data_IF_513073096784
#
_entry.id   IF_513073096784
#
_cell.length_a   1.000
_cell.length_b   1.000
_cell.length_c   1.000
_cell.angle_alpha   90.00
_cell.angle_beta   90.00
_cell.angle_gamma   90.00
#
_symmetry.space_group_name_H-M   'P 1'
#
loop_
_entity.id
_entity.type
_entity.pdbx_description
1 polymer ?
#
# COMPACT_ATOMS: atom_id res chain seq x y z
N UNK A 1 -69.77 1.98 -31.82
CA UNK A 1 -69.71 0.43 -30.60
C UNK A 1 -68.23 -0.29 -30.60
N UNK A 2 -67.84 0.47 -29.85
CA UNK A 2 -66.27 -0.72 -29.67
C UNK A 2 -65.05 0.40 -29.24
N UNK A 3 -64.43 0.42 -28.02
CA UNK A 3 -63.73 1.65 -27.60
C UNK A 3 -62.69 0.57 -27.72
N UNK A 4 -61.57 0.84 -28.10
CA UNK A 4 -59.98 0.45 -27.87
C UNK A 4 -59.28 1.26 -27.23
N UNK A 5 -59.13 1.14 -25.99
CA UNK A 5 -58.42 1.34 -24.66
C UNK A 5 -56.90 0.84 -25.06
N UNK A 6 -56.23 1.46 -25.79
CA UNK A 6 -54.58 1.53 -25.46
C UNK A 6 -54.10 2.19 -24.75
N UNK A 7 -53.35 0.87 -24.19
CA UNK A 7 -52.79 1.21 -22.70
C UNK A 7 -51.35 1.67 -22.82
N UNK A 8 -50.79 2.48 -22.89
CA UNK A 8 -49.30 2.53 -23.48
C UNK A 8 -48.34 2.02 -22.24
N UNK A 9 -47.28 1.36 -22.50
CA UNK A 9 -46.32 0.83 -21.67
C UNK A 9 -45.15 1.76 -21.50
N UNK A 10 -45.31 2.77 -20.57
CA UNK A 10 -44.28 3.74 -20.30
C UNK A 10 -42.70 3.06 -20.08
N UNK A 11 -41.75 3.03 -20.50
CA UNK A 11 -40.39 2.19 -20.23
C UNK A 11 -40.08 2.88 -19.20
N UNK A 12 -39.67 2.57 -18.16
CA UNK A 12 -38.81 3.35 -17.04
C UNK A 12 -37.51 2.82 -17.20
N UNK A 13 -36.78 3.82 -18.13
CA UNK A 13 -35.09 3.36 -18.21
C UNK A 13 -34.52 3.58 -16.96
N UNK A 14 -33.71 2.42 -16.62
CA UNK A 14 -32.74 2.35 -15.25
C UNK A 14 -31.61 3.03 -15.99
N UNK A 15 -31.80 4.21 -15.46
CA UNK A 15 -30.10 4.76 -15.39
C UNK A 15 -29.33 4.09 -14.06
N UNK A 16 -29.04 3.07 -13.68
CA UNK A 16 -27.69 2.69 -13.21
C UNK A 16 -26.37 2.43 -13.92
N UNK A 17 -25.93 3.21 -13.83
CA UNK A 17 -24.13 3.52 -14.17
C UNK A 17 -23.69 4.89 -14.19
N UNK A 18 -23.11 5.20 -12.99
CA UNK A 18 -22.04 6.27 -12.87
C UNK A 18 -21.45 6.22 -11.32
N UNK A 19 -21.28 5.12 -10.52
CA UNK A 19 -21.16 5.20 -9.28
C UNK A 19 -19.68 4.38 -9.19
N UNK A 20 -19.76 3.07 -10.47
CA UNK A 20 -18.43 2.81 -10.52
C UNK A 20 -17.11 2.93 -11.11
N UNK A 21 -17.52 4.44 -11.72
CA UNK A 21 -16.10 4.42 -12.83
C UNK A 21 -15.64 5.92 -12.22
N UNK A 22 -16.51 6.64 -10.83
CA UNK A 22 -16.50 7.68 -10.14
C UNK A 22 -15.49 6.71 -9.15
N UNK A 23 -15.98 6.19 -8.72
CA UNK A 23 -14.64 4.99 -7.04
C UNK A 23 -13.64 5.09 -7.94
N UNK A 24 -13.36 4.29 -8.88
CA UNK A 24 -12.17 3.74 -9.72
C UNK A 24 -11.29 4.64 -10.29
N UNK A 25 -11.92 6.28 -10.63
CA UNK A 25 -10.86 7.29 -11.08
C UNK A 25 -10.60 7.59 -9.49
N UNK A 26 -11.22 8.01 -8.27
CA UNK A 26 -11.07 8.54 -7.11
C UNK A 26 -9.67 7.49 -6.27
N UNK A 27 -9.76 6.42 -6.89
CA UNK A 27 -8.89 5.34 -5.88
C UNK A 27 -7.61 5.58 -7.28
N UNK A 28 -8.07 5.89 -8.17
CA UNK A 28 -6.53 5.50 -8.71
C UNK A 28 -5.84 7.18 -8.46
N UNK A 29 -6.65 8.80 -8.71
CA UNK A 29 -5.77 9.41 -8.17
C UNK A 29 -5.36 9.84 -7.05
N UNK A 30 -6.04 8.73 -5.89
CA UNK A 30 -5.50 8.60 -4.67
C UNK A 30 -4.07 7.81 -3.90
N UNK A 31 -4.22 7.27 -5.42
CA UNK A 31 -3.53 5.82 -5.71
C UNK A 31 -2.05 6.67 -5.99
N UNK A 32 -1.68 7.63 -7.16
CA UNK A 32 -1.07 8.36 -8.15
C UNK A 32 -0.16 9.37 -6.79
N UNK A 33 -0.92 9.71 -5.72
CA UNK A 33 -0.89 10.35 -4.47
C UNK A 33 1.18 9.67 -4.32
N UNK A 34 1.05 8.54 -4.15
CA UNK A 34 2.21 7.46 -3.81
C UNK A 34 3.21 7.68 -4.74
N UNK A 35 3.53 8.52 -5.75
CA UNK A 35 4.62 8.02 -6.49
C UNK A 35 5.74 9.47 -6.03
N UNK A 36 6.80 8.96 -5.80
CA UNK A 36 7.85 9.23 -5.51
C UNK A 36 8.68 8.79 -4.43
N UNK A 37 9.53 9.41 -3.65
CA UNK A 37 10.40 9.16 -2.76
C UNK A 37 10.10 9.59 -1.72
N UNK A 38 10.11 8.48 -0.71
CA UNK A 38 9.67 8.61 0.81
C UNK A 38 10.81 7.95 1.91
N UNK A 39 10.50 8.66 2.84
CA UNK A 39 11.66 7.83 4.42
C UNK A 39 10.41 8.07 5.28
N UNK A 40 10.91 6.83 6.07
CA UNK A 40 10.02 6.33 7.03
C UNK A 40 10.97 7.12 8.44
N UNK A 41 10.05 7.96 8.68
CA UNK A 41 10.67 8.78 9.82
C UNK A 41 10.45 8.10 11.15
N UNK A 42 9.70 7.37 11.44
CA UNK A 42 9.22 6.46 12.63
C UNK A 42 8.99 5.05 12.50
N UNK A 43 9.21 4.80 13.51
CA UNK A 43 8.43 3.35 13.59
C UNK A 43 7.64 3.15 15.12
N UNK A 44 6.34 3.33 15.27
CA UNK A 44 5.38 2.90 16.63
C UNK A 44 5.29 2.26 16.62
N UNK A 45 5.39 0.80 18.38
CA UNK A 45 5.20 -0.23 17.84
C UNK A 45 5.86 -0.40 20.08
N UNK A 46 4.73 -0.99 20.32
CA UNK A 46 4.93 -2.39 21.98
C UNK A 46 6.73 -2.58 21.88
N UNK A 47 7.45 -1.54 22.74
CA UNK A 47 8.81 -1.87 23.06
C UNK A 47 9.40 -3.20 23.53
N UNK A 48 8.41 -3.54 24.21
CA UNK A 48 8.80 -5.20 24.48
C UNK A 48 8.75 -6.71 23.65
N UNK A 49 8.73 -6.30 23.13
CA UNK A 49 8.45 -6.75 21.71
C UNK A 49 9.74 -6.37 20.41
N UNK A 50 10.41 -7.74 20.13
CA UNK A 50 11.47 -7.71 19.32
C UNK A 50 11.08 -7.92 17.61
N UNK A 51 10.79 -6.84 17.04
CA UNK A 51 10.14 -7.07 15.76
C UNK A 51 11.21 -7.09 14.54
N UNK A 52 11.09 -7.89 13.46
CA UNK A 52 12.21 -8.31 12.45
C UNK A 52 10.98 -8.05 11.55
N UNK A 53 10.80 -7.11 10.64
CA UNK A 53 9.71 -7.10 9.53
C UNK A 53 10.06 -7.66 8.35
N UNK A 54 9.22 -8.05 7.41
CA UNK A 54 9.45 -8.60 6.00
C UNK A 54 10.43 -9.67 5.50
N UNK A 55 10.59 -10.33 6.56
CA UNK A 55 11.62 -11.44 6.48
C UNK A 55 13.07 -10.79 6.25
N UNK A 56 13.43 -9.29 6.62
CA UNK A 56 15.09 -8.90 6.84
C UNK A 56 16.22 -9.33 7.76
N UNK A 57 15.73 -10.38 8.79
CA UNK A 57 16.11 -10.87 9.80
C UNK A 57 17.09 -9.62 11.05
N UNK A 58 16.58 -8.42 10.44
CA UNK A 58 17.05 -6.66 10.88
C UNK A 58 16.36 -6.14 12.01
N UNK A 59 16.29 -5.76 13.05
CA UNK A 59 15.86 -5.01 13.89
C UNK A 59 14.55 -3.69 13.28
N UNK A 60 13.67 -4.15 13.55
CA UNK A 60 12.48 -2.68 13.13
C UNK A 60 13.35 -1.44 12.80
N UNK A 61 14.29 -1.26 13.53
CA UNK A 61 14.61 0.26 14.52
C UNK A 61 15.37 0.80 12.75
N UNK A 62 16.02 -0.59 11.84
CA UNK A 62 16.50 -0.57 10.48
C UNK A 62 15.91 0.29 9.69
N UNK A 63 14.53 -0.03 9.60
CA UNK A 63 13.73 0.90 8.90
C UNK A 63 13.68 2.38 8.97
N UNK A 64 13.99 3.08 9.98
CA UNK A 64 13.88 4.32 10.33
C UNK A 64 15.05 4.60 9.68
N UNK A 65 14.59 5.78 8.73
CA UNK A 65 15.75 6.55 7.67
C UNK A 65 15.82 5.80 6.65
N UNK A 66 14.76 4.57 6.62
CA UNK A 66 14.87 4.00 5.17
C UNK A 66 14.44 4.67 3.84
N UNK A 67 14.59 4.74 2.92
CA UNK A 67 14.15 5.33 1.50
C UNK A 67 13.51 4.46 1.04
N UNK A 68 12.64 4.49 0.33
CA UNK A 68 11.15 4.11 -0.37
C UNK A 68 10.90 4.63 -1.84
N UNK A 69 11.28 4.09 -2.87
CA UNK A 69 10.74 4.68 -4.02
C UNK A 69 9.88 4.27 -4.98
N UNK A 70 8.62 4.87 -5.12
CA UNK A 70 7.26 4.23 -5.05
C UNK A 70 6.95 4.42 -6.74
N UNK A 71 6.90 3.98 -7.84
CA UNK A 71 6.34 4.17 -9.41
C UNK A 71 4.87 3.39 -9.38
N UNK A 72 3.87 3.99 -9.20
CA UNK A 72 2.59 3.45 -9.15
C UNK A 72 1.76 3.08 -10.40
N UNK A 73 2.43 3.61 -11.22
CA UNK A 73 2.51 3.46 -13.03
C UNK A 73 2.84 2.25 -13.10
N UNK A 74 3.38 1.73 -12.75
CA UNK A 74 3.91 0.49 -13.18
C UNK A 74 4.12 -1.32 -11.87
N UNK A 75 3.48 -0.49 -10.67
CA UNK A 75 3.67 -1.16 -9.48
C UNK A 75 4.74 -1.46 -9.10
N UNK A 76 5.74 -0.54 -9.19
CA UNK A 76 7.43 -1.09 -8.87
C UNK A 76 7.70 0.01 -7.63
N UNK A 77 8.93 -0.74 -7.13
CA UNK A 77 9.51 0.41 -6.33
C UNK A 77 10.39 -0.26 -5.62
N UNK A 78 11.05 0.14 -4.63
CA UNK A 78 12.85 -0.59 -4.06
C UNK A 78 12.65 0.19 -2.67
N UNK A 79 12.99 -0.11 -1.91
CA UNK A 79 13.45 0.48 -0.41
C UNK A 79 15.21 -0.03 -0.19
N UNK A 80 15.55 1.00 0.70
CA UNK A 80 17.06 1.15 1.05
C UNK A 80 17.35 1.46 2.16
N UNK A 81 18.04 0.70 3.10
CA UNK A 81 18.22 0.36 4.64
C UNK A 81 19.38 1.36 4.76
N UNK A 82 18.94 1.92 5.80
CA UNK A 82 19.87 3.05 5.98
C UNK A 82 21.92 2.81 5.80
N UNK A 83 22.00 1.38 6.38
CA UNK A 83 23.24 1.10 6.43
C UNK A 83 23.63 1.90 8.04
N UNK A 84 23.48 2.43 8.79
CA UNK A 84 23.52 3.32 9.95
C UNK A 84 23.42 2.33 11.33
N UNK A 85 24.55 2.10 11.73
CA UNK A 85 25.08 1.26 12.82
C UNK A 85 25.05 -0.34 12.91
N UNK A 86 24.58 -1.12 12.93
CA UNK A 86 24.41 -2.67 12.83
C UNK A 86 23.06 -2.51 11.95
N UNK A 87 22.49 -1.33 11.16
CA UNK A 87 22.02 -2.36 9.91
C UNK A 87 22.67 -2.27 8.61
N UNK A 88 22.21 -3.43 7.91
CA UNK A 88 22.54 -3.44 6.92
C UNK A 88 22.85 -2.09 5.48
N UNK A 89 23.38 -1.93 4.47
CA UNK A 89 22.86 -1.12 3.49
C UNK A 89 22.33 -2.56 2.55
N UNK A 90 21.11 -2.19 2.20
CA UNK A 90 20.16 -3.43 1.33
C UNK A 90 19.53 -2.42 0.39
N UNK A 91 19.70 -2.73 -0.72
CA UNK A 91 18.46 -2.23 -1.53
C UNK A 91 17.74 -3.17 -2.17
N UNK A 92 16.39 -3.07 -1.59
CA UNK A 92 15.66 -4.13 -2.03
C UNK A 92 14.67 -3.85 -2.99
N UNK A 93 14.28 -4.21 -4.22
CA UNK A 93 12.98 -3.79 -5.25
C UNK A 93 11.82 -4.64 -4.56
N UNK A 94 10.92 -4.09 -5.02
CA UNK A 94 9.85 -4.26 -4.82
C UNK A 94 8.16 -4.14 -6.01
N UNK A 95 7.72 -5.70 -5.92
CA UNK A 95 5.95 -4.84 -6.50
C UNK A 95 5.13 -4.64 -5.32
N UNK A 96 4.36 -3.87 -6.04
CA UNK A 96 3.16 -3.36 -4.46
C UNK A 96 1.73 -3.23 -5.53
N UNK A 97 0.98 -2.97 -4.84
CA UNK A 97 -0.05 -2.70 -4.93
C UNK A 97 -1.26 -2.08 -3.90
N UNK A 98 -2.09 -1.43 -4.43
CA UNK A 98 -3.26 -0.37 -3.17
C UNK A 98 -4.20 -1.31 -3.65
N UNK A 99 -4.97 -1.72 -3.25
CA UNK A 99 -6.08 -2.60 -2.78
C UNK A 99 -7.90 -1.75 -2.21
N UNK A 100 -8.55 -1.71 -2.74
CA UNK A 100 -9.09 -0.80 -1.56
C UNK A 100 -9.42 0.12 -1.27
N UNK A 101 -8.66 0.76 -1.71
CA UNK A 101 -7.54 2.51 -1.96
C UNK A 101 -7.29 2.52 -0.32
N UNK A 102 -7.07 1.44 0.39
CA UNK A 102 -5.93 1.30 1.75
C UNK A 102 -5.41 -0.11 2.30
N UNK A 103 -5.60 -1.09 1.37
CA UNK A 103 -4.42 -2.15 1.74
C UNK A 103 -3.19 -1.69 0.60
N UNK A 104 -2.02 -1.43 1.21
CA UNK A 104 -1.19 -1.67 0.97
C UNK A 104 -0.19 -3.12 0.63
N UNK A 105 -0.26 -3.55 -0.75
CA UNK A 105 0.46 -4.72 -0.60
C UNK A 105 1.55 -4.91 -1.73
N UNK A 106 2.68 -5.16 -1.30
CA UNK A 106 4.18 -5.74 -1.61
C UNK A 106 4.76 -6.80 -1.29
N UNK A 107 5.43 -7.30 -2.53
CA UNK A 107 6.34 -8.45 -2.31
C UNK A 107 7.52 -7.77 -2.95
N UNK A 108 8.82 -8.34 -1.71
CA UNK A 108 10.45 -8.60 -2.71
C UNK A 108 10.59 -9.04 -3.35
N UNK A 109 11.64 -8.77 -4.65
CA UNK A 109 11.97 -9.47 -6.14
C UNK A 109 13.75 -9.79 -5.42
N UNK A 110 13.70 -10.80 -4.89
CA UNK A 110 14.96 -11.20 -5.07
C UNK A 110 15.66 -11.47 -6.28
N UNK A 111 17.10 -11.20 -6.10
CA UNK A 111 17.94 -11.27 -7.55
C UNK A 111 17.79 -13.04 -7.92
N UNK A 112 17.65 -12.71 -9.60
CA UNK A 112 17.13 -14.08 -10.19
C UNK A 112 15.62 -14.25 -10.11
N UNK A 113 15.45 -13.82 -9.53
CA UNK A 113 13.51 -14.05 -9.00
C UNK A 113 12.41 -13.56 -10.02
N UNK A 114 11.49 -13.63 -10.47
CA UNK A 114 10.43 -13.09 -11.32
C UNK A 114 9.41 -12.41 -10.51
N UNK A 115 8.77 -11.45 -10.32
CA UNK A 115 7.65 -11.12 -9.47
C UNK A 115 6.67 -12.11 -9.39
N UNK A 116 6.17 -12.77 -10.66
CA UNK A 116 5.40 -14.11 -11.03
C UNK A 116 5.68 -15.24 -9.64
N UNK A 117 6.75 -15.47 -9.52
CA UNK A 117 7.32 -16.97 -8.70
C UNK A 117 7.78 -16.32 -7.18
N UNK A 118 7.30 -15.32 -6.92
CA UNK A 118 7.21 -14.47 -5.79
C UNK A 118 5.95 -14.92 -4.81
N UNK A 119 5.37 -15.96 -3.76
CA UNK A 119 4.52 -16.18 -3.42
C UNK A 119 3.96 -15.53 -2.40
N UNK A 120 5.05 -15.16 -1.54
CA UNK A 120 4.69 -14.46 -0.26
C UNK A 120 5.12 -13.15 -0.39
N UNK A 121 3.91 -12.22 0.31
CA UNK A 121 4.39 -10.45 0.45
C UNK A 121 3.59 -10.62 1.55
N UNK A 122 3.84 -9.00 1.87
CA UNK A 122 3.00 -8.73 2.84
C UNK A 122 1.64 -7.66 2.64
N UNK A 123 1.00 -7.43 3.55
CA UNK A 123 -0.30 -6.92 3.69
C UNK A 123 -0.71 -5.79 5.02
N UNK A 124 -0.03 -4.35 4.57
CA UNK A 124 -0.22 -3.83 5.51
C UNK A 124 -1.82 -2.15 5.22
N UNK A 125 -2.29 -2.09 6.27
CA UNK A 125 -3.26 -0.86 6.55
C UNK A 125 -2.57 0.42 6.14
N UNK A 126 -2.71 0.87 4.99
CA UNK A 126 -2.72 2.47 4.93
C UNK A 126 -3.19 3.34 5.21
N UNK A 127 -3.06 4.29 6.29
CA UNK A 127 -3.95 5.09 7.11
C UNK A 127 -3.21 6.67 6.83
N UNK A 128 -3.50 7.76 7.06
CA UNK A 128 -3.42 9.10 6.99
C UNK A 128 -2.78 9.65 5.75
N UNK A 129 -3.36 9.19 4.76
CA UNK A 129 -2.34 9.46 3.54
C UNK A 129 -3.20 10.99 3.19
N UNK A 130 -1.68 11.40 2.59
CA UNK A 130 -1.43 12.93 1.47
C UNK A 130 -0.74 13.07 0.66
N UNK A 131 -0.53 14.42 0.72
CA UNK A 131 0.53 14.61 -0.51
C UNK A 131 1.88 14.36 -0.52
N UNK A 132 2.45 14.47 1.17
CA UNK A 132 3.50 14.35 1.84
C UNK A 132 3.39 13.21 2.63
N UNK A 133 2.59 12.93 3.09
CA UNK A 133 3.22 11.70 4.65
C UNK A 133 1.80 11.07 4.30
N UNK A 134 1.88 9.38 5.18
CA UNK A 134 1.28 8.24 4.97
C UNK A 134 1.72 7.15 5.97
N UNK A 135 1.06 6.27 6.52
CA UNK A 135 1.13 5.47 7.96
C UNK A 135 1.11 4.07 6.69
N UNK A 136 2.06 3.28 7.13
CA UNK A 136 1.19 1.91 6.72
C UNK A 136 1.83 1.24 8.14
N UNK A 137 0.19 0.25 8.49
CA UNK A 137 0.32 -0.29 9.71
C UNK A 137 0.04 -1.74 9.58
N UNK A 138 1.05 -2.51 10.44
CA UNK A 138 1.34 -3.97 10.34
C UNK A 138 0.74 -4.60 11.37
N UNK A 139 -0.08 -5.92 11.34
CA UNK A 139 -0.34 -6.62 12.77
C UNK A 139 0.15 -7.52 12.75
N UNK A 140 1.41 -7.87 13.82
CA UNK A 140 2.36 -8.58 13.75
C UNK A 140 1.81 -9.38 15.11
N UNK A 141 1.62 -10.49 14.70
CA UNK A 141 1.82 -12.20 15.78
C UNK A 141 3.08 -12.51 16.20
N UNK A 142 3.73 -12.16 17.51
CA UNK A 142 4.86 -11.94 18.04
C UNK A 142 4.52 -12.91 19.92
N UNK A 143 4.57 -14.06 19.40
CA UNK A 143 4.75 -14.71 20.91
C UNK A 143 3.15 -15.07 21.42
N UNK A 144 2.45 -15.23 20.43
CA UNK A 144 0.50 -15.20 20.62
C UNK A 144 0.37 -13.78 20.65
N UNK A 145 0.78 -12.76 21.04
CA UNK A 145 0.18 -11.49 21.30
C UNK A 145 -0.08 -10.86 19.46
N UNK A 146 -0.73 -10.05 19.20
CA UNK A 146 -1.07 -9.24 18.08
C UNK A 146 0.05 -7.92 18.80
N UNK A 147 0.85 -7.42 17.56
CA UNK A 147 1.96 -6.25 17.82
C UNK A 147 1.26 -5.29 16.98
N UNK A 148 0.84 -4.05 17.63
CA UNK A 148 0.20 -3.10 15.80
C UNK A 148 1.78 -2.00 15.67
N UNK A 149 2.17 -2.32 14.30
CA UNK A 149 3.39 -1.30 13.80
C UNK A 149 2.86 -0.62 13.13
N UNK A 150 2.89 0.79 13.42
CA UNK A 150 3.01 1.83 12.42
C UNK A 150 4.45 2.24 11.90
N UNK A 151 4.19 2.47 11.09
CA UNK A 151 5.68 2.95 10.23
C UNK A 151 4.99 4.55 9.31
N UNK A 152 5.38 5.45 10.01
CA UNK A 152 5.23 6.75 9.45
C UNK A 152 6.29 7.47 8.01
N UNK A 153 5.43 7.50 7.18
CA UNK A 153 6.29 7.95 6.06
C UNK A 153 6.13 9.14 6.05
N UNK A 154 7.50 9.99 5.35
CA UNK A 154 7.07 11.80 4.79
C UNK A 154 7.82 11.44 3.38
N UNK A 155 7.41 12.51 2.40
CA UNK A 155 8.02 12.43 1.17
C UNK A 155 9.46 13.45 1.45
N UNK A 156 9.98 12.54 0.52
CA UNK A 156 11.47 13.63 0.14
C UNK A 156 12.11 13.84 -0.99
N UNK A 157 11.16 13.29 -1.88
CA UNK A 157 11.13 13.75 -3.41
C UNK A 157 10.20 13.67 -3.97
N UNK A 158 9.60 14.13 -5.03
CA UNK A 158 8.82 13.58 -6.74
C UNK A 158 10.16 13.74 -7.60
N UNK A 159 10.02 12.37 -8.13
CA UNK A 159 10.39 12.00 -9.65
C UNK A 159 9.97 11.39 -10.32
#
# INVERSE_FOLDING_TARGET
MKNLLLAGIIGAAFTVSCSTAKTAQTNRAEFLKLKGTWEITSVDYDHNFKIKPFDEGVDIQCFVGSQWHLIPNNWTGSYTLSGSGSCPNTVMPIKFEVVNGNEFKFKKILEGSKAKSVVSGYTLEMTNQTTDQFTLVDNINSGGQNVRVQYNFARTGIK
#
